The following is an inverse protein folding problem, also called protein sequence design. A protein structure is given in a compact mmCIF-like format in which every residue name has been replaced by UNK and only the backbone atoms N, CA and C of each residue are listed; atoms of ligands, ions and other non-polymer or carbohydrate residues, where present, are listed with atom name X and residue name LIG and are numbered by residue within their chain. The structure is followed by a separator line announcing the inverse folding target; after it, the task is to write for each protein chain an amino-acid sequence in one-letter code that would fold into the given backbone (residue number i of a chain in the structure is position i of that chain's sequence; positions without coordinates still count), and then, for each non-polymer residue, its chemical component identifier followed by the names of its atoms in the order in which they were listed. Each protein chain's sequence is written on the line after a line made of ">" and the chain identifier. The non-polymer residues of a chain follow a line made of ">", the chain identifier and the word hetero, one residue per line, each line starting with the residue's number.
data_IF_845987048330
#
_entry.id   IF_845987048330
#
_cell.length_a   1.000
_cell.length_b   1.000
_cell.length_c   1.000
_cell.angle_alpha   90.00
_cell.angle_beta   90.00
_cell.angle_gamma   90.00
#
_symmetry.space_group_name_H-M   'P 1'
#
loop_
_entity.id
_entity.type
_entity.pdbx_description
1 polymer ?
#
# COMPACT_ATOMS: atom_id res chain seq x y z
N UNK A 1 32.68 -10.20 -33.00
CA UNK A 1 31.81 -11.77 -31.69
C UNK A 1 32.23 -10.28 -30.50
N UNK A 2 33.49 -10.00 -30.39
CA UNK A 2 33.03 -8.68 -28.90
C UNK A 2 32.27 -7.64 -29.23
N UNK A 3 32.00 -6.93 -30.27
CA UNK A 3 31.35 -5.98 -30.59
C UNK A 3 29.50 -6.37 -30.41
N UNK A 4 29.20 -7.77 -30.95
CA UNK A 4 28.16 -8.62 -30.61
C UNK A 4 27.58 -9.00 -29.40
N UNK A 5 28.56 -8.96 -28.82
CA UNK A 5 28.24 -9.39 -27.08
C UNK A 5 28.11 -8.01 -26.10
N UNK A 6 28.57 -7.13 -26.51
CA UNK A 6 28.54 -5.53 -26.43
C UNK A 6 27.15 -5.13 -26.29
N UNK A 7 26.63 -5.25 -27.56
CA UNK A 7 25.11 -5.16 -27.88
C UNK A 7 24.24 -5.69 -27.08
N UNK A 8 24.13 -7.19 -26.69
CA UNK A 8 23.02 -7.86 -25.99
C UNK A 8 22.93 -7.38 -24.76
N UNK A 9 24.28 -6.85 -24.27
CA UNK A 9 24.23 -6.47 -22.77
C UNK A 9 23.91 -4.99 -22.35
N UNK A 10 23.83 -4.33 -23.66
CA UNK A 10 22.94 -3.05 -23.38
C UNK A 10 21.57 -3.30 -23.38
N UNK A 11 21.35 -4.31 -24.45
CA UNK A 11 19.21 -4.80 -24.38
C UNK A 11 19.29 -5.56 -23.35
N UNK A 12 19.63 -6.06 -22.41
CA UNK A 12 19.27 -6.91 -21.09
C UNK A 12 19.40 -5.48 -20.15
N UNK A 13 19.62 -4.63 -19.89
CA UNK A 13 20.23 -4.12 -18.85
C UNK A 13 18.53 -2.85 -19.08
N UNK A 14 17.88 -2.71 -20.38
CA UNK A 14 16.73 -1.46 -20.17
C UNK A 14 15.52 -2.50 -20.08
N UNK A 15 15.30 -3.82 -19.42
CA UNK A 15 14.46 -4.08 -18.64
C UNK A 15 14.79 -4.07 -16.94
N UNK A 16 15.05 -3.35 -16.33
CA UNK A 16 15.12 -3.05 -15.13
C UNK A 16 13.51 -2.20 -14.67
N UNK A 17 12.65 -3.49 -14.85
CA UNK A 17 11.44 -3.17 -13.67
C UNK A 17 11.57 -2.48 -12.51
N UNK A 18 12.20 -1.25 -12.15
CA UNK A 18 12.00 -1.05 -10.84
C UNK A 18 10.83 -0.38 -10.43
N UNK A 19 9.69 -1.84 -10.12
CA UNK A 19 8.19 -1.59 -9.28
C UNK A 19 8.53 -0.65 -8.26
N UNK A 20 8.07 0.38 -8.35
CA UNK A 20 8.08 1.54 -7.30
C UNK A 20 6.81 1.42 -6.80
N UNK A 21 6.78 1.20 -5.43
CA UNK A 21 5.84 1.09 -4.44
C UNK A 21 4.97 2.71 -4.47
N UNK A 22 5.25 3.51 -4.56
CA UNK A 22 4.47 4.61 -4.75
C UNK A 22 4.99 5.17 -6.20
N UNK A 23 3.99 5.69 -7.20
CA UNK A 23 4.18 6.26 -7.93
C UNK A 23 4.54 8.22 -7.54
N UNK A 24 5.25 9.04 -9.00
CA UNK A 24 5.23 9.90 -8.27
C UNK A 24 3.83 11.09 -8.53
N UNK A 25 3.01 10.95 -8.91
CA UNK A 25 1.25 11.40 -8.65
C UNK A 25 0.30 10.72 -6.98
N UNK A 26 0.93 9.65 -6.32
CA UNK A 26 0.93 9.39 -5.24
C UNK A 26 1.24 9.88 -4.25
N UNK A 27 0.63 10.02 -3.16
CA UNK A 27 0.85 10.33 -1.61
C UNK A 27 0.66 9.09 -0.82
N UNK A 28 1.47 8.78 0.30
CA UNK A 28 1.44 8.07 1.04
C UNK A 28 -0.06 8.44 2.46
N UNK A 29 -0.65 7.06 2.78
CA UNK A 29 -1.84 7.51 3.45
C UNK A 29 -1.51 6.57 4.89
N UNK A 30 -1.14 5.84 4.48
CA UNK A 30 -0.56 4.80 5.52
C UNK A 30 0.51 3.98 5.58
N UNK A 31 0.91 3.41 5.99
CA UNK A 31 2.22 2.22 5.90
C UNK A 31 2.65 2.06 7.09
N UNK A 32 3.42 0.41 6.97
CA UNK A 32 4.32 -0.01 7.85
C UNK A 32 4.93 -1.35 7.45
N UNK A 33 6.06 -1.89 8.05
CA UNK A 33 6.56 -2.80 7.56
C UNK A 33 6.34 -3.88 8.67
N UNK A 34 6.50 -5.44 7.90
CA UNK A 34 6.05 -6.37 8.89
C UNK A 34 7.23 -7.28 9.79
N UNK A 35 7.07 -7.98 10.35
CA UNK A 35 8.68 -8.29 11.21
C UNK A 35 9.47 -8.81 9.55
N UNK A 36 8.68 -9.68 8.92
CA UNK A 36 9.25 -10.01 8.01
C UNK A 36 9.77 -9.41 7.09
N UNK A 37 10.37 -8.02 6.71
CA UNK A 37 10.71 -7.03 6.00
C UNK A 37 9.69 -6.98 4.66
N UNK A 38 8.20 -7.53 5.11
CA UNK A 38 7.02 -6.56 3.75
C UNK A 38 6.78 -5.62 4.23
N UNK A 39 6.58 -4.74 3.11
CA UNK A 39 5.67 -3.59 3.42
C UNK A 39 4.09 -3.61 3.04
N UNK A 40 3.41 -2.77 3.96
CA UNK A 40 2.01 -2.66 3.55
C UNK A 40 2.22 -1.05 3.32
N UNK A 41 1.16 -0.35 1.98
CA UNK A 41 0.76 0.62 2.16
C UNK A 41 -0.32 1.01 1.76
N UNK A 42 -0.62 2.14 1.95
CA UNK A 42 -2.35 2.42 1.39
C UNK A 42 -2.14 4.24 1.16
N UNK A 43 -1.86 4.19 -0.29
CA UNK A 43 -1.78 5.49 -0.91
C UNK A 43 -2.79 5.96 -1.71
N UNK A 44 -2.69 7.39 -1.97
CA UNK A 44 -3.84 7.50 -2.78
C UNK A 44 -3.33 8.72 -4.02
N UNK A 45 -4.16 9.08 -4.90
CA UNK A 45 -3.45 10.23 -5.79
C UNK A 45 -3.49 11.52 -5.49
N UNK A 46 -2.47 12.06 -5.34
CA UNK A 46 -2.65 14.07 -4.90
C UNK A 46 -3.76 14.39 -4.92
N UNK A 47 -4.68 14.25 -6.68
CA UNK A 47 -5.85 14.76 -7.06
C UNK A 47 -6.85 13.87 -6.11
N UNK A 48 -6.46 13.16 -5.15
CA UNK A 48 -7.88 12.38 -4.94
C UNK A 48 -8.32 11.86 -5.79
N UNK A 49 -8.13 11.04 -6.90
CA UNK A 49 -8.99 10.67 -8.17
C UNK A 49 -8.88 8.57 -7.98
N UNK A 50 -7.78 8.13 -6.66
CA UNK A 50 -8.17 6.74 -6.44
C UNK A 50 -7.23 6.94 -5.00
N UNK A 51 -7.89 5.75 -4.13
CA UNK A 51 -7.15 5.14 -3.24
C UNK A 51 -6.41 3.93 -3.84
N UNK A 52 -5.55 3.36 -3.30
CA UNK A 52 -4.63 2.19 -3.55
C UNK A 52 -4.00 1.44 -2.35
N UNK A 53 -3.68 0.23 -2.21
CA UNK A 53 -3.17 -0.64 -1.35
C UNK A 53 -2.29 -1.82 -2.02
N UNK A 54 -0.75 -2.04 -1.27
CA UNK A 54 0.01 -2.54 -1.84
C UNK A 54 0.40 -3.14 -0.73
N UNK A 55 1.26 -4.45 -1.18
CA UNK A 55 1.48 -5.19 0.32
C UNK A 55 3.13 -6.13 -1.19
N UNK A 56 4.03 -6.29 -0.38
CA UNK A 56 5.25 -7.08 -0.88
C UNK A 56 6.44 -6.38 -0.36
N UNK A 57 7.71 -6.61 -0.91
CA UNK A 57 8.98 -6.05 -0.76
C UNK A 57 9.39 -4.64 -0.98
N UNK A 58 10.51 -3.81 -0.75
CA UNK A 58 11.07 -2.67 -1.69
C UNK A 58 11.25 -2.95 -3.37
N UNK A 59 11.19 -4.02 -4.13
CA UNK A 59 11.52 -3.67 -5.71
C UNK A 59 10.60 -4.89 -6.27
N UNK A 60 9.36 -5.39 -5.57
CA UNK A 60 8.51 -6.27 -5.90
C UNK A 60 6.89 -6.36 -5.18
N UNK A 61 5.85 -5.79 -5.72
CA UNK A 61 4.37 -5.52 -5.36
C UNK A 61 4.08 -7.22 -5.72
N UNK A 62 3.93 -7.75 -4.53
CA UNK A 62 3.17 -9.25 -4.52
C UNK A 62 1.85 -8.94 -4.24
N UNK A 63 0.78 -7.80 -3.81
CA UNK A 63 -0.47 -7.74 -4.03
C UNK A 63 -0.75 -6.27 -3.83
N UNK A 64 -1.55 -5.91 -4.76
CA UNK A 64 -1.67 -4.59 -4.87
C UNK A 64 -3.51 -4.55 -5.37
N UNK A 65 -4.23 -3.95 -4.69
CA UNK A 65 -6.07 -3.89 -4.98
C UNK A 65 -6.44 -2.60 -4.65
N UNK A 66 -7.25 -2.25 -5.69
CA UNK A 66 -7.87 -2.70 -6.75
C UNK A 66 -7.36 -2.83 -7.83
N UNK A 67 -7.50 -3.76 -8.41
CA UNK A 67 -6.53 -4.05 -10.01
C UNK A 67 -7.15 -2.98 -10.81
N UNK A 68 -8.11 -2.51 -11.01
CA UNK A 68 -8.37 -0.61 -11.56
C UNK A 68 -8.97 0.12 -10.40
N UNK A 69 -8.01 1.18 -10.87
CA UNK A 69 -7.69 2.51 -10.07
C UNK A 69 -9.33 3.22 -10.42
N UNK A 70 -10.02 2.84 -11.20
CA UNK A 70 -11.29 3.66 -11.39
C UNK A 70 -12.30 3.04 -10.08
N UNK A 71 -13.10 4.26 -10.21
CA UNK A 71 -14.00 3.99 -8.65
C UNK A 71 -13.39 3.51 -7.47
N UNK A 72 -11.80 3.46 -7.54
CA UNK A 72 -11.41 2.53 -6.50
C UNK A 72 -11.97 3.19 -4.40
N UNK A 73 -11.69 4.66 -4.76
CA UNK A 73 -12.65 4.85 -3.12
C UNK A 73 -13.80 3.74 -2.85
N UNK A 74 -14.67 3.38 -3.45
CA UNK A 74 -15.80 2.71 -3.70
C UNK A 74 -15.16 1.47 -3.01
N UNK A 75 -14.42 0.63 -3.29
CA UNK A 75 -13.78 -0.78 -2.73
C UNK A 75 -13.48 -0.42 -1.96
N UNK A 76 -12.78 0.33 -0.95
CA UNK A 76 -12.76 0.52 0.45
C UNK A 76 -13.63 1.09 1.41
N UNK A 77 -13.77 -0.12 2.61
CA UNK A 77 -14.57 0.57 3.74
C UNK A 77 -13.98 1.14 4.97
N UNK A 78 -14.12 2.63 5.33
CA UNK A 78 -13.01 3.18 6.55
C UNK A 78 -14.39 3.19 7.35
N UNK A 79 -13.61 2.83 8.91
CA UNK A 79 -14.57 2.67 10.01
C UNK A 79 -14.26 3.13 11.43
N UNK A 80 -14.32 3.87 12.61
CA UNK A 80 -13.58 3.71 13.34
C UNK A 80 -14.76 3.72 14.58
N UNK A 81 -13.72 3.39 16.00
CA UNK A 81 -13.97 3.35 17.21
C UNK A 81 -13.35 3.90 18.28
N UNK A 82 -14.05 5.54 19.06
CA UNK A 82 -13.48 6.05 19.99
C UNK A 82 -14.40 5.71 20.64
N UNK A 83 -13.27 5.90 22.35
CA UNK A 83 -13.64 5.76 23.84
C UNK A 83 -12.62 6.90 24.10
N UNK A 84 -13.55 7.84 24.75
CA UNK A 84 -13.04 8.58 25.70
C UNK A 84 -11.87 7.83 27.18
N UNK A 85 -10.87 8.66 27.60
CA UNK A 85 -10.09 8.01 28.50
C UNK A 85 -10.57 8.43 29.93
N UNK A 86 -9.75 8.37 31.19
CA UNK A 86 -10.32 9.16 32.32
C UNK A 86 -9.56 8.68 33.54
N UNK A 87 -9.34 8.63 34.59
CA UNK A 87 -8.33 8.44 35.89
C UNK A 87 -7.92 6.86 35.85
N UNK A 88 -8.92 6.28 34.87
CA UNK A 88 -8.80 4.63 35.30
C UNK A 88 -8.02 3.91 34.26
N UNK A 89 -8.72 4.33 32.48
CA UNK A 89 -8.24 4.20 31.23
C UNK A 89 -7.48 5.07 30.51
N UNK A 90 -6.79 4.87 29.67
CA UNK A 90 -6.46 5.57 28.49
C UNK A 90 -7.70 6.04 27.55
N UNK A 91 -7.70 6.95 26.86
CA UNK A 91 -8.26 7.21 25.62
C UNK A 91 -7.65 6.16 24.21
N UNK A 92 -8.97 5.90 23.85
CA UNK A 92 -8.82 4.68 22.49
C UNK A 92 -9.37 5.01 21.10
N UNK A 93 -8.66 5.77 20.40
CA UNK A 93 -9.32 5.34 18.83
C UNK A 93 -8.74 4.62 17.69
N UNK A 94 -9.59 3.67 17.46
CA UNK A 94 -9.21 2.71 16.51
C UNK A 94 -9.65 3.20 14.92
N UNK A 95 -8.95 3.06 14.53
CA UNK A 95 -9.08 3.48 12.92
C UNK A 95 -9.01 1.73 11.97
N UNK A 96 -10.46 1.78 11.01
CA UNK A 96 -10.30 0.83 10.08
C UNK A 96 -10.25 1.11 8.71
N UNK A 97 -9.21 0.46 7.95
CA UNK A 97 -9.41 0.07 6.47
C UNK A 97 -9.51 -1.19 6.18
N UNK A 98 -11.24 -1.12 5.34
CA UNK A 98 -11.47 -3.03 4.98
C UNK A 98 -11.74 -3.01 3.74
N UNK A 99 -11.41 -3.71 2.57
CA UNK A 99 -11.68 -4.45 1.95
C UNK A 99 -11.42 -5.38 1.58
N UNK A 100 -12.25 -6.61 0.65
CA UNK A 100 -12.72 -7.81 0.00
C UNK A 100 -11.95 -7.93 -1.08
N UNK A 101 -11.43 -8.83 -1.22
CA UNK A 101 -10.34 -9.47 -2.30
C UNK A 101 -10.57 -10.81 -2.36
N UNK A 102 -11.12 -11.52 -3.86
CA UNK A 102 -12.02 -13.27 -3.91
C UNK A 102 -12.07 -13.83 -2.88
N UNK A 103 -13.00 -12.96 -1.81
CA UNK A 103 -13.85 -13.49 -0.58
C UNK A 103 -12.83 -13.69 0.67
N UNK A 104 -11.34 -13.33 0.75
CA UNK A 104 -11.09 -12.86 1.73
C UNK A 104 -10.99 -10.96 2.15
N UNK A 105 -11.18 -10.83 3.51
CA UNK A 105 -11.64 -9.82 3.70
C UNK A 105 -10.12 -9.61 4.53
N UNK A 106 -9.64 -8.23 4.21
CA UNK A 106 -8.31 -7.86 4.60
C UNK A 106 -8.87 -6.27 5.60
N UNK A 107 -8.11 -6.09 6.30
CA UNK A 107 -8.52 -5.41 7.90
C UNK A 107 -7.15 -4.63 8.06
N UNK A 108 -7.39 -3.26 7.61
CA UNK A 108 -5.69 -2.33 8.07
C UNK A 108 -6.59 -1.84 9.19
N UNK A 109 -5.73 -1.93 10.43
CA UNK A 109 -6.10 -1.30 11.90
C UNK A 109 -4.79 -0.57 12.43
N UNK A 110 -5.55 0.89 12.97
CA UNK A 110 -4.51 1.69 13.14
C UNK A 110 -4.75 2.11 14.71
N UNK A 111 -4.01 2.22 15.60
CA UNK A 111 -4.36 2.49 17.22
C UNK A 111 -3.66 3.58 17.45
N UNK A 112 -4.17 4.93 18.25
CA UNK A 112 -3.83 5.75 18.93
C UNK A 112 -4.37 5.33 19.97
N UNK A 113 -3.70 5.52 21.35
CA UNK A 113 -4.09 5.55 22.46
C UNK A 113 -3.56 6.84 23.07
N UNK A 114 -4.50 7.73 23.96
CA UNK A 114 -4.83 8.79 24.27
C UNK A 114 -4.44 9.07 25.65
#
# INVERSE_FOLDING_TARGET
>A
MRIIVLFTILICSVRSEAQTYILSNEQVVFSFQTITGKEVIVAKDTGNKYLVYRFGTAGNIEFEFPDSKEHSWDKFEYSFYLRGGGRQNEGMDLNYLQFTNEGYKYCLQYILRI
#
